data_IF_016222111897
#
_entry.id   IF_016222111897
#
_cell.length_a   1.000
_cell.length_b   1.000
_cell.length_c   1.000
_cell.angle_alpha   90.00
_cell.angle_beta   90.00
_cell.angle_gamma   90.00
#
_symmetry.space_group_name_H-M   'P 1'
#
loop_
_entity.id
_entity.type
_entity.pdbx_description
1 polymer ?
#
# COMPACT_ATOMS: atom_id res chain seq x y z
N UNK A 1 -9.43 -13.63 -8.33
CA UNK A 1 -9.21 -11.84 -8.26
C UNK A 1 -7.74 -11.37 -8.26
N UNK A 2 -6.91 -11.76 -7.56
CA UNK A 2 -5.54 -10.59 -7.81
C UNK A 2 -5.07 -11.08 -9.34
N UNK A 3 -4.94 -12.33 -9.32
CA UNK A 3 -3.99 -12.94 -10.40
C UNK A 3 -4.86 -11.89 -11.99
N UNK A 4 -6.24 -12.09 -11.41
CA UNK A 4 -7.04 -11.43 -12.79
C UNK A 4 -6.69 -9.70 -13.05
N UNK A 5 -6.38 -9.15 -11.50
CA UNK A 5 -5.84 -7.43 -11.50
C UNK A 5 -4.49 -7.71 -12.26
N UNK A 6 -3.19 -8.73 -12.17
CA UNK A 6 -1.93 -8.75 -12.48
C UNK A 6 -2.58 -8.65 -13.92
N UNK A 7 -3.55 -9.55 -14.71
CA UNK A 7 -3.41 -9.93 -16.08
C UNK A 7 -4.09 -8.18 -16.52
N UNK A 8 -4.84 -7.95 -15.82
CA UNK A 8 -5.70 -6.54 -16.63
C UNK A 8 -4.76 -5.32 -16.70
N UNK A 9 -3.54 -5.54 -15.30
CA UNK A 9 -2.36 -4.25 -15.25
C UNK A 9 -1.42 -4.86 -16.81
N UNK A 10 -0.90 -5.98 -17.05
CA UNK A 10 -0.18 -5.97 -18.29
C UNK A 10 -0.79 -5.90 -19.64
N UNK A 11 -2.48 -6.32 -19.53
CA UNK A 11 -2.35 -5.76 -20.73
C UNK A 11 -3.15 -4.33 -21.10
N UNK A 12 -3.03 -3.82 -20.33
CA UNK A 12 -3.17 -2.51 -19.76
C UNK A 12 -2.16 -1.03 -19.87
N UNK A 13 -0.88 -1.86 -19.21
CA UNK A 13 0.09 -1.16 -19.52
C UNK A 13 0.33 -0.03 -20.19
N UNK A 14 0.15 0.12 -21.56
CA UNK A 14 -0.04 1.20 -22.24
C UNK A 14 -0.37 2.76 -21.74
N UNK A 15 -1.75 2.33 -21.63
CA UNK A 15 -2.33 3.38 -21.00
C UNK A 15 -1.94 4.18 -19.34
N UNK A 16 -1.43 2.75 -18.46
CA UNK A 16 -1.15 3.10 -17.46
C UNK A 16 0.12 4.12 -17.44
N UNK A 17 1.09 3.67 -18.45
CA UNK A 17 2.34 4.68 -18.55
C UNK A 17 2.34 5.92 -19.00
N UNK A 18 0.73 5.96 -20.30
CA UNK A 18 0.40 7.25 -20.59
C UNK A 18 -0.01 8.39 -19.27
N UNK A 19 -1.19 8.01 -18.76
CA UNK A 19 -1.35 8.09 -17.49
C UNK A 19 -0.81 8.89 -16.47
N UNK A 20 0.57 8.00 -15.66
CA UNK A 20 1.77 8.32 -15.67
C UNK A 20 2.47 9.38 -16.18
N UNK A 21 2.75 9.61 -17.62
CA UNK A 21 3.22 10.26 -18.34
C UNK A 21 2.67 11.99 -17.76
N UNK A 22 1.53 11.81 -17.90
CA UNK A 22 0.71 13.18 -17.57
C UNK A 22 0.90 13.87 -15.87
N UNK A 23 1.14 12.79 -14.98
CA UNK A 23 1.37 12.68 -13.63
C UNK A 23 2.56 13.52 -13.71
N UNK A 24 3.43 12.55 -14.62
CA UNK A 24 5.05 13.18 -14.32
C UNK A 24 5.52 15.02 -15.18
N UNK A 25 4.61 15.56 -16.03
CA UNK A 25 4.50 16.55 -16.96
C UNK A 25 4.28 17.65 -15.76
N UNK A 26 2.77 17.11 -15.35
CA UNK A 26 2.19 18.32 -14.24
C UNK A 26 3.50 18.31 -12.70
N UNK A 27 4.01 17.32 -12.67
CA UNK A 27 4.98 16.95 -11.47
C UNK A 27 6.34 18.04 -11.90
N UNK A 28 6.89 18.25 -12.56
CA UNK A 28 7.70 18.87 -13.34
C UNK A 28 7.15 20.48 -13.78
N UNK A 29 6.17 20.92 -13.96
CA UNK A 29 5.68 22.48 -14.21
C UNK A 29 5.34 22.57 -12.57
N UNK A 30 5.18 21.60 -11.59
CA UNK A 30 5.34 22.41 -9.96
C UNK A 30 6.38 22.08 -9.54
N UNK A 31 7.16 22.34 -10.33
CA UNK A 31 8.88 22.07 -9.62
C UNK A 31 9.00 21.03 -8.62
N UNK A 32 8.54 19.84 -8.30
CA UNK A 32 8.55 18.91 -7.50
C UNK A 32 9.99 18.58 -7.26
N UNK A 33 10.55 18.03 -6.57
CA UNK A 33 11.99 17.22 -5.91
C UNK A 33 12.39 16.05 -7.03
N UNK A 34 13.37 16.13 -7.75
CA UNK A 34 14.08 15.39 -8.07
C UNK A 34 13.79 13.78 -7.93
N UNK A 35 13.61 13.54 -6.09
CA UNK A 35 13.49 12.31 -5.11
C UNK A 35 11.65 12.08 -5.48
N UNK A 36 10.48 13.66 -5.35
CA UNK A 36 9.46 12.93 -5.47
C UNK A 36 9.05 12.76 -7.20
N UNK A 37 9.85 12.87 -8.39
CA UNK A 37 9.56 12.73 -9.66
C UNK A 37 10.06 11.10 -9.91
N UNK A 38 10.92 10.91 -8.76
CA UNK A 38 11.65 9.27 -9.22
C UNK A 38 10.74 8.43 -8.36
N UNK A 39 10.13 8.67 -7.52
CA UNK A 39 8.59 7.93 -6.19
C UNK A 39 7.95 8.12 -7.65
N UNK A 40 7.16 9.06 -8.32
CA UNK A 40 5.91 9.02 -8.84
C UNK A 40 6.05 8.17 -10.25
N UNK A 41 7.62 8.24 -10.76
CA UNK A 41 7.65 7.28 -12.34
C UNK A 41 7.25 5.95 -12.23
N UNK A 42 6.08 5.68 -13.88
CA UNK A 42 6.54 4.63 -13.69
C UNK A 42 6.88 4.44 -15.44
N UNK A 43 7.85 3.26 -15.38
CA UNK A 43 8.27 3.14 -16.63
C UNK A 43 7.80 1.08 -16.54
N UNK A 44 7.98 0.46 -17.51
CA UNK A 44 7.99 -0.50 -17.66
C UNK A 44 8.10 -1.52 -17.06
N UNK A 45 9.66 -1.48 -16.36
CA UNK A 45 10.41 -2.29 -15.41
C UNK A 45 9.59 -2.02 -13.96
N UNK A 46 9.09 -0.90 -14.01
CA UNK A 46 8.35 -0.96 -12.65
C UNK A 46 6.75 -1.35 -12.41
N UNK A 47 6.13 -1.33 -14.01
CA UNK A 47 5.21 -1.99 -14.16
C UNK A 47 4.91 -3.32 -13.70
N UNK A 48 6.07 -4.25 -14.10
CA UNK A 48 6.52 -5.21 -14.43
C UNK A 48 6.80 -5.93 -12.55
N UNK A 49 7.23 -4.98 -12.24
CA UNK A 49 7.48 -5.07 -10.77
C UNK A 49 6.29 -5.20 -10.10
N UNK A 50 5.53 -4.45 -10.22
CA UNK A 50 4.22 -4.03 -9.17
C UNK A 50 2.62 -5.31 -10.13
N UNK A 51 3.36 -5.69 -11.01
CA UNK A 51 2.88 -7.07 -11.52
C UNK A 51 3.50 -8.21 -10.75
N UNK A 52 4.35 -8.42 -10.33
CA UNK A 52 5.32 -9.44 -9.87
C UNK A 52 5.30 -9.45 -8.32
N UNK A 53 4.65 -8.52 -8.29
CA UNK A 53 4.54 -8.09 -6.57
C UNK A 53 2.76 -8.37 -6.09
N UNK A 54 2.00 -8.87 -7.22
CA UNK A 54 1.29 -8.65 -6.77
C UNK A 54 0.76 -10.73 -7.00
N UNK A 55 1.80 -10.83 -7.85
CA UNK A 55 1.86 -12.88 -8.19
C UNK A 55 2.60 -13.40 -6.31
N UNK A 56 3.38 -12.18 -5.97
CA UNK A 56 3.71 -12.71 -5.05
C UNK A 56 2.75 -12.74 -3.85
N UNK A 57 1.58 -11.44 -3.58
CA UNK A 57 1.01 -11.51 -2.47
C UNK A 57 0.15 -12.43 -2.66
N UNK A 58 -0.48 -13.00 -3.95
CA UNK A 58 -1.23 -14.39 -4.14
C UNK A 58 -0.35 -16.13 -3.58
N UNK A 59 0.70 -15.80 -3.83
CA UNK A 59 1.54 -17.01 -2.78
C UNK A 59 1.70 -16.96 -1.46
N UNK A 60 1.57 -15.27 -0.74
CA UNK A 60 1.21 -15.78 0.92
C UNK A 60 -0.01 -16.50 0.79
N UNK A 61 0.24 -17.42 2.86
CA UNK A 61 -0.61 -18.47 2.87
C UNK A 61 -1.79 -17.60 3.37
N UNK A 62 -2.88 -18.06 3.07
CA UNK A 62 -4.33 -16.99 3.56
C UNK A 62 -3.90 -17.12 5.03
N UNK A 63 -4.13 -15.58 5.09
CA UNK A 63 -4.32 -14.96 6.71
C UNK A 63 -5.55 -15.58 7.80
N UNK A 64 -6.60 -15.76 7.00
CA UNK A 64 -7.76 -15.60 7.36
C UNK A 64 -8.45 -17.28 7.51
N UNK A 65 -9.34 -17.34 9.05
CA UNK A 65 -9.15 -18.36 9.74
C UNK A 65 -7.99 -19.37 10.08
N UNK A 66 -7.01 -18.51 10.79
CA UNK A 66 -5.97 -19.47 11.22
C UNK A 66 -6.22 -19.33 12.52
N UNK A 67 -6.08 -20.16 13.25
CA UNK A 67 -5.93 -21.14 14.94
C UNK A 67 -4.64 -20.28 15.13
N UNK A 68 -4.62 -19.34 15.81
CA UNK A 68 -3.42 -18.87 16.61
C UNK A 68 -2.91 -19.61 17.77
N UNK A 69 -4.16 -20.21 18.91
CA UNK A 69 -4.16 -20.12 19.76
C UNK A 69 -5.53 -21.25 20.45
N UNK A 70 -5.28 -22.22 20.81
CA UNK A 70 -6.14 -23.26 21.03
C UNK A 70 -5.98 -23.66 22.57
N UNK A 71 -7.15 -23.79 23.47
CA UNK A 71 -6.77 -24.48 25.13
C UNK A 71 -8.21 -24.49 25.70
N UNK A 72 -7.92 -25.20 26.79
CA UNK A 72 -9.28 -26.15 26.54
C UNK A 72 -9.58 -25.50 28.57
N UNK A 73 -10.75 -25.53 28.89
CA UNK A 73 -11.17 -24.79 30.49
C UNK A 73 -11.61 -25.88 31.48
N UNK A 74 -11.15 -25.65 32.38
CA UNK A 74 -11.86 -26.96 33.46
C UNK A 74 -12.69 -27.32 33.59
N UNK A 75 -14.22 -26.96 32.80
CA UNK A 75 -15.43 -27.31 32.66
C UNK A 75 -15.71 -27.70 31.28
N UNK A 76 -14.70 -28.10 30.50
CA UNK A 76 -14.34 -28.69 29.10
C UNK A 76 -15.06 -27.79 27.88
N UNK A 77 -14.81 -26.23 28.10
CA UNK A 77 -14.95 -25.47 27.17
C UNK A 77 -13.71 -25.32 26.21
N UNK A 78 -13.75 -25.44 25.19
CA UNK A 78 -12.49 -25.17 23.91
C UNK A 78 -12.96 -23.57 23.78
N UNK A 79 -11.41 -23.17 23.90
CA UNK A 79 -11.47 -22.05 22.99
C UNK A 79 -10.48 -21.96 22.13
N UNK A 80 -10.70 -21.11 20.89
CA UNK A 80 -9.47 -20.66 19.76
C UNK A 80 -9.68 -19.25 19.44
N UNK A 81 -8.34 -18.96 19.58
CA UNK A 81 -8.01 -17.70 19.04
C UNK A 81 -7.99 -17.96 17.32
N UNK A 82 -8.79 -17.25 16.58
CA UNK A 82 -8.97 -17.83 14.71
C UNK A 82 -8.59 -15.98 14.53
N UNK A 83 -8.13 -15.84 13.24
CA UNK A 83 -8.08 -14.47 12.62
C UNK A 83 -9.39 -14.27 11.43
N UNK A 84 -9.54 -13.07 11.61
CA UNK A 84 -10.76 -11.90 11.11
C UNK A 84 -10.29 -11.42 10.05
N UNK A 85 -10.70 -10.86 9.13
CA UNK A 85 -10.83 -9.54 8.33
C UNK A 85 -11.01 -8.45 9.08
N UNK A 86 -10.01 -7.31 9.27
CA UNK A 86 -10.42 -6.07 9.85
C UNK A 86 -11.74 -5.16 9.50
N UNK A 87 -12.19 -5.55 8.07
CA UNK A 87 -13.28 -4.76 7.92
C UNK A 87 -13.19 -3.86 6.45
N UNK A 88 -12.92 -2.72 6.99
CA UNK A 88 -13.07 -1.63 5.50
C UNK A 88 -11.88 -0.84 6.22
N UNK A 89 -10.64 -1.14 5.31
CA UNK A 89 -9.78 -0.40 5.28
C UNK A 89 -9.60 0.90 4.40
N UNK A 90 -9.20 2.34 5.09
CA UNK A 90 -9.17 3.55 4.78
C UNK A 90 -7.53 3.66 4.34
N UNK A 91 -6.34 3.56 2.93
CA UNK A 91 -5.47 3.65 2.99
C UNK A 91 -5.20 5.29 2.32
N UNK A 92 -4.29 6.21 3.02
CA UNK A 92 -4.09 7.46 2.52
C UNK A 92 -2.79 7.17 1.93
N UNK A 93 -2.31 7.62 0.98
CA UNK A 93 -0.71 7.44 0.27
C UNK A 93 -0.02 8.67 -0.44
N UNK A 94 0.76 8.74 -0.63
CA UNK A 94 1.56 9.59 -1.28
C UNK A 94 2.55 9.38 -2.49
N UNK A 95 2.69 9.80 -3.39
CA UNK A 95 3.68 10.06 -4.60
C UNK A 95 4.64 8.75 -5.15
N UNK A 96 3.35 7.44 -5.10
CA UNK A 96 3.66 5.87 -5.20
C UNK A 96 2.69 5.58 -6.12
N UNK A 97 2.26 5.45 -7.29
CA UNK A 97 1.48 4.92 -8.08
C UNK A 97 1.04 3.52 -7.72
N UNK A 98 2.22 2.28 -7.37
CA UNK A 98 2.08 1.39 -7.13
C UNK A 98 1.57 1.11 -6.01
N UNK A 99 1.23 1.62 -4.90
CA UNK A 99 0.54 1.29 -4.23
C UNK A 99 -0.73 1.63 -4.19
N UNK A 100 -1.60 1.78 -5.13
CA UNK A 100 -2.56 1.21 -5.57
C UNK A 100 -3.03 -0.05 -5.96
N UNK A 101 -2.27 -0.35 -6.23
CA UNK A 101 -2.52 -2.00 -6.70
C UNK A 101 -2.30 -2.80 -5.74
N UNK A 102 -1.00 -2.67 -5.12
CA UNK A 102 -0.13 -3.41 -4.02
C UNK A 102 -0.99 -3.74 -2.81
N UNK A 103 -1.77 -2.15 -1.73
CA UNK A 103 -2.73 -2.13 -0.76
C UNK A 103 -4.11 -2.57 -0.90
N UNK A 104 -4.73 -2.75 -2.22
CA UNK A 104 -5.56 -3.26 -2.33
C UNK A 104 -5.45 -4.72 -2.48
N UNK A 105 -4.31 -5.31 -3.05
CA UNK A 105 -4.40 -6.35 -3.28
C UNK A 105 -4.73 -7.32 -1.67
N UNK A 106 -3.28 -7.06 -0.84
CA UNK A 106 -3.42 -7.32 0.04
C UNK A 106 -4.34 -6.96 0.92
N UNK A 107 -5.36 -5.70 0.66
CA UNK A 107 -6.69 -5.56 1.64
C UNK A 107 -7.57 -7.21 1.18
N UNK A 108 -7.64 -7.18 -0.09
CA UNK A 108 -8.51 -8.67 -0.85
C UNK A 108 -7.92 -9.98 -0.57
N UNK A 109 -6.55 -9.82 -0.40
CA UNK A 109 -5.92 -11.33 -0.03
C UNK A 109 -6.09 -11.75 1.63
N UNK A 110 -6.54 -10.39 2.45
CA UNK A 110 -6.51 -10.38 4.21
C UNK A 110 -8.78 -10.13 4.11
N UNK A 111 -8.78 -10.76 2.94
CA UNK A 111 -10.51 -10.97 2.96
C UNK A 111 -10.99 -9.20 3.17
N UNK A 112 -10.39 -8.00 3.32
CA UNK A 112 -10.93 -6.52 3.69
C UNK A 112 -11.24 -5.83 2.55
N UNK A 113 -12.36 -5.23 2.34
CA UNK A 113 -12.83 -4.00 1.13
C UNK A 113 -11.37 -2.64 2.04
N UNK A 114 -11.74 -1.80 0.84
CA UNK A 114 -10.35 -0.77 0.95
C UNK A 114 -10.86 0.23 0.60
N UNK A 115 -10.90 1.52 0.86
CA UNK A 115 -10.72 3.02 0.40
C UNK A 115 -9.62 3.87 0.10
N UNK A 116 -9.00 3.89 -0.95
CA UNK A 116 -7.89 4.33 -1.50
C UNK A 116 -7.94 5.56 -1.60
N UNK A 117 -6.95 6.55 -1.10
CA UNK A 117 -6.68 8.08 -1.15
C UNK A 117 -5.27 7.95 -1.50
N UNK A 118 -5.24 8.35 -3.15
CA UNK A 118 -3.75 8.63 -3.31
C UNK A 118 -3.45 10.27 -3.49
N UNK A 119 -2.19 10.50 -3.53
CA UNK A 119 -1.23 12.01 -3.60
C UNK A 119 -2.25 12.31 -5.04
N UNK A 120 -2.07 13.68 -4.72
CA UNK A 120 -3.00 14.50 -6.02
C UNK A 120 -1.29 14.80 -7.26
N UNK A 121 -0.28 14.16 -6.57
CA UNK A 121 0.67 14.01 -7.58
C UNK A 121 0.32 12.90 -9.04
N UNK A 122 0.23 11.90 -8.49
CA UNK A 122 -0.54 10.28 -8.53
C UNK A 122 -1.72 10.55 -9.30
N UNK A 123 -2.43 11.26 -9.42
CA UNK A 123 -4.06 11.10 -9.72
C UNK A 123 -4.47 10.02 -11.01
N UNK A 124 -4.03 10.56 -12.04
CA UNK A 124 -4.39 9.74 -13.36
C UNK A 124 -3.79 8.38 -12.93
N UNK A 125 -2.39 8.39 -13.18
CA UNK A 125 -1.95 6.61 -12.88
C UNK A 125 -3.17 5.96 -11.76
N UNK A 126 -3.25 6.72 -10.59
CA UNK A 126 -3.94 6.08 -9.66
C UNK A 126 -5.14 5.36 -9.98
N UNK A 127 -5.84 6.70 -11.11
CA UNK A 127 -6.98 5.92 -11.72
C UNK A 127 -7.08 5.14 -12.73
N UNK A 128 -5.86 4.95 -13.73
CA UNK A 128 -5.47 4.28 -14.80
C UNK A 128 -5.33 2.57 -13.81
N UNK A 129 -4.37 2.89 -12.91
CA UNK A 129 -4.32 1.21 -12.61
C UNK A 129 -5.80 1.27 -11.50
N UNK A 130 -6.62 1.73 -10.95
CA UNK A 130 -7.95 1.81 -9.91
C UNK A 130 -9.06 0.76 -11.28
N UNK A 131 -8.74 1.43 -12.50
CA UNK A 131 -10.20 0.93 -13.41
C UNK A 131 -9.52 -0.39 -14.38
N UNK A 132 -8.08 -0.68 -14.10
CA UNK A 132 -7.60 -2.19 -14.19
C UNK A 132 -8.27 -3.11 -13.22
N UNK A 133 -8.14 -2.79 -12.03
CA UNK A 133 -8.78 -3.45 -10.13
C UNK A 133 -10.06 -3.42 -10.49
N UNK A 134 -10.74 -2.56 -11.18
CA UNK A 134 -12.31 -2.78 -10.85
C UNK A 134 -12.61 -3.86 -12.45
N UNK A 135 -11.93 -3.62 -13.35
CA UNK A 135 -12.53 -4.54 -14.70
C UNK A 135 -11.90 -6.35 -13.92
N UNK A 136 -10.69 -6.72 -13.17
CA UNK A 136 -10.55 -7.36 -12.94
C UNK A 136 -11.20 -8.17 -11.56
N UNK A 137 -12.27 -7.45 -10.55
CA UNK A 137 -12.94 -7.43 -9.58
C UNK A 137 -14.35 -8.04 -10.78
N UNK A 138 -14.87 -7.30 -11.53
CA UNK A 138 -16.06 -7.90 -12.20
C UNK A 138 -15.67 -8.92 -13.06
N UNK A 139 -14.26 -9.03 -12.98
CA UNK A 139 -14.46 -10.24 -14.10
C UNK A 139 -14.15 -11.67 -13.16
N UNK A 140 -13.90 -11.40 -12.12
CA UNK A 140 -13.54 -12.52 -11.05
C UNK A 140 -15.17 -12.67 -10.31
N UNK A 141 -16.46 -12.07 -10.90
CA UNK A 141 -17.56 -12.35 -10.36
C UNK A 141 -17.92 -11.61 -8.94
N UNK A 142 -16.95 -11.13 -8.64
CA UNK A 142 -16.98 -10.04 -7.27
C UNK A 142 -17.39 -8.72 -6.94
N UNK A 143 -18.01 -8.15 -5.71
CA UNK A 143 -18.18 -6.55 -6.33
C UNK A 143 -17.15 -5.63 -5.75
N UNK A 144 -17.56 -5.14 -6.96
CA UNK A 144 -16.61 -4.11 -7.34
C UNK A 144 -16.28 -2.85 -6.30
N UNK A 145 -17.60 -2.74 -5.20
CA UNK A 145 -17.38 -1.71 -3.81
C UNK A 145 -16.42 -2.22 -3.04
N UNK A 146 -15.27 -3.12 -3.00
CA UNK A 146 -14.91 -4.18 -2.28
C UNK A 146 -13.27 -3.82 -2.38
N UNK A 147 -13.61 -2.43 -3.79
CA UNK A 147 -11.93 -1.86 -3.74
C UNK A 147 -12.96 0.02 -4.54
N UNK A 148 -12.70 1.06 -3.67
CA UNK A 148 -13.34 2.57 -3.77
C UNK A 148 -11.55 2.92 -3.71
N UNK A 149 -11.76 4.04 -4.98
CA UNK A 149 -10.81 5.01 -4.82
C UNK A 149 -11.20 6.74 -4.86
N UNK A 150 -10.60 7.09 -4.06
CA UNK A 150 -11.32 8.62 -3.52
C UNK A 150 -11.65 9.34 -4.95
N UNK A 151 -12.43 10.04 -5.53
CA UNK A 151 -12.20 10.71 -7.25
C UNK A 151 -12.18 12.14 -6.63
N UNK A 152 -11.24 12.38 -6.48
CA UNK A 152 -10.96 13.82 -5.69
C UNK A 152 -9.68 13.85 -5.31
N UNK A 153 -8.82 15.25 -5.96
CA UNK A 153 -7.41 15.39 -5.34
C UNK A 153 -7.57 16.93 -3.97
N UNK A 154 -8.80 17.02 -3.91
CA UNK A 154 -9.31 18.13 -2.47
C UNK A 154 -8.70 17.33 -1.59
N UNK A 155 -7.55 18.11 -1.03
CA UNK A 155 -7.19 17.74 0.81
C UNK A 155 -8.60 17.65 1.98
N UNK A 156 -9.50 18.21 1.59
CA UNK A 156 -10.35 18.15 2.42
C UNK A 156 -10.67 16.83 2.61
N UNK A 157 -10.99 16.31 1.57
CA UNK A 157 -11.38 14.54 1.78
C UNK A 157 -10.60 13.57 2.37
N UNK A 158 -9.50 14.02 2.77
CA UNK A 158 -8.93 13.38 4.16
C UNK A 158 -8.96 13.56 5.18
N UNK A 159 -9.35 15.01 5.46
CA UNK A 159 -10.26 15.29 6.76
C UNK A 159 -11.30 14.81 6.98
N UNK A 160 -12.08 14.66 5.93
CA UNK A 160 -13.44 13.67 6.18
C UNK A 160 -13.26 12.27 6.04
N UNK A 161 -12.55 11.62 5.58
CA UNK A 161 -12.13 10.20 6.05
C UNK A 161 -11.75 10.13 7.48
N UNK A 162 -10.98 10.64 7.82
CA UNK A 162 -10.13 10.87 9.35
C UNK A 162 -10.90 11.03 10.56
N UNK A 163 -11.96 12.10 10.01
CA UNK A 163 -13.17 12.89 11.29
C UNK A 163 -14.39 12.06 11.08
N UNK A 164 -15.37 11.92 10.04
CA UNK A 164 -16.20 11.72 9.62
C UNK A 164 -16.80 10.59 9.71
N UNK A 165 -15.51 8.90 8.71
CA UNK A 165 -16.24 8.07 8.10
C UNK A 165 -16.14 6.95 9.06
N UNK A 166 -15.90 7.30 10.36
CA UNK A 166 -16.04 6.18 11.36
C UNK A 166 -16.82 5.27 11.58
N UNK A 167 -18.38 5.13 10.73
CA UNK A 167 -19.35 4.42 10.60
C UNK A 167 -18.58 3.50 9.36
N UNK A 168 -18.42 3.73 8.08
CA UNK A 168 -17.94 3.18 7.44
C UNK A 168 -16.21 2.32 7.18
N UNK A 169 -14.79 2.67 7.90
CA UNK A 169 -13.77 2.60 7.60
C UNK A 169 -13.82 2.15 9.29
N UNK A 170 -12.90 0.90 9.46
CA UNK A 170 -12.61 0.15 10.78
C UNK A 170 -10.90 1.05 11.04
N UNK A 171 -10.38 0.91 10.16
CA UNK A 171 -9.08 0.98 10.37
C UNK A 171 -8.34 2.30 9.19
N UNK A 172 -7.51 3.17 9.45
CA UNK A 172 -6.75 3.92 8.49
C UNK A 172 -4.71 4.11 8.74
N UNK A 173 -4.70 3.61 7.79
CA UNK A 173 -3.58 3.32 7.06
C UNK A 173 -2.43 4.18 5.98
N UNK A 174 -2.00 5.18 7.43
CA UNK A 174 -1.21 6.17 6.25
C UNK A 174 -0.09 5.46 5.46
N UNK A 175 0.54 6.06 4.54
CA UNK A 175 2.01 5.26 3.64
C UNK A 175 2.38 6.96 2.91
N UNK A 176 3.14 7.61 3.50
CA UNK A 176 3.85 8.69 2.59
C UNK A 176 4.59 9.33 4.57
N UNK A 177 5.07 10.70 3.97
CA UNK A 177 5.83 11.27 4.81
C UNK A 177 5.50 11.65 5.89
N UNK A 178 6.28 12.17 7.05
CA UNK A 178 6.10 12.38 8.30
C UNK A 178 5.02 13.11 8.25
N UNK A 179 4.80 14.22 7.33
CA UNK A 179 3.37 15.04 7.70
C UNK A 179 2.30 14.50 7.89
N UNK A 180 1.92 13.66 6.56
CA UNK A 180 0.90 12.83 6.27
C UNK A 180 0.75 12.12 7.72
N UNK A 181 1.74 11.71 8.21
CA UNK A 181 1.76 10.64 9.17
C UNK A 181 1.31 11.13 10.52
N UNK A 182 1.30 12.12 10.72
CA UNK A 182 1.69 13.24 12.01
C UNK A 182 0.14 13.81 11.88
N UNK A 183 -0.62 14.22 10.70
CA UNK A 183 -1.53 14.95 10.52
C UNK A 183 -2.49 13.38 10.56
N UNK A 184 -2.66 12.65 10.14
CA UNK A 184 -3.71 10.93 10.28
C UNK A 184 -3.12 11.06 12.12
N UNK A 185 -2.22 10.89 13.12
CA UNK A 185 -2.46 10.38 14.23
C UNK A 185 -2.92 11.43 14.60
N UNK A 186 -3.05 12.72 14.66
CA UNK A 186 -3.61 14.01 15.22
C UNK A 186 -5.10 13.86 15.13
N UNK A 187 -5.62 13.67 13.88
CA UNK A 187 -6.77 13.84 13.11
C UNK A 187 -7.74 13.01 13.21
N UNK A 188 -7.01 11.70 13.35
CA UNK A 188 -8.62 10.42 12.98
C UNK A 188 -8.70 10.38 14.54
N UNK A 189 -9.89 9.75 13.98
CA UNK A 189 -11.33 9.38 14.84
C UNK A 189 -11.21 7.92 14.91
N UNK A 190 -10.67 7.36 13.72
CA UNK A 190 -10.68 5.83 13.53
C UNK A 190 -8.98 5.25 14.31
N UNK A 191 -9.29 3.99 14.42
CA UNK A 191 -7.80 3.46 14.72
C UNK A 191 -6.71 3.62 13.34
N UNK A 192 -5.78 3.94 14.10
CA UNK A 192 -4.52 3.86 13.10
C UNK A 192 -3.62 3.13 13.12
N UNK A 193 -3.22 2.70 11.83
CA UNK A 193 -2.26 1.24 11.90
C UNK A 193 -0.76 1.95 11.12
N UNK A 194 -0.12 3.02 11.73
CA UNK A 194 1.02 3.46 11.41
C UNK A 194 2.32 3.94 11.93
N UNK A 195 3.42 4.23 11.31
CA UNK A 195 4.90 4.70 11.91
C UNK A 195 5.10 6.20 11.36
N UNK A 196 5.84 7.35 12.82
CA UNK A 196 6.47 8.34 11.82
C UNK A 196 7.38 8.03 11.48
N UNK A 197 8.34 7.62 11.88
CA UNK A 197 9.81 7.40 11.56
C UNK A 197 10.12 6.11 11.42
N UNK A 198 10.81 5.45 10.20
CA UNK A 198 11.73 4.43 10.49
C UNK A 198 13.15 4.34 10.65
N UNK A 199 13.82 3.89 12.32
CA UNK A 199 14.80 4.42 12.59
C UNK A 199 15.56 3.09 12.36
N UNK A 200 16.28 2.87 11.47
CA UNK A 200 17.07 1.21 11.30
C UNK A 200 18.26 1.33 11.76
N UNK A 201 18.53 0.34 11.91
CA UNK A 201 20.47 -0.23 12.69
C UNK A 201 20.69 -0.87 12.26
N UNK A 202 22.18 -1.11 11.92
CA UNK A 202 23.08 -1.93 11.01
C UNK A 202 24.05 -1.99 12.87
N UNK A 203 24.21 -2.92 13.16
CA UNK A 203 24.91 -3.97 14.05
C UNK A 203 25.70 -4.45 13.92
N UNK A 204 27.32 -4.58 13.80
CA UNK A 204 28.19 -4.90 13.83
C UNK A 204 28.61 -6.19 14.68
N UNK A 205 29.03 -7.37 14.58
CA UNK A 205 29.28 -7.74 16.16
C UNK A 205 30.76 -8.20 15.55
N UNK A 206 31.62 -8.28 16.98
CA UNK A 206 33.09 -8.32 16.81
C UNK A 206 33.16 -9.58 15.97
N UNK A 207 32.64 -10.14 16.08
CA UNK A 207 32.88 -11.74 15.09
C UNK A 207 32.49 -11.79 13.72
N UNK A 208 32.07 -10.67 12.84
CA UNK A 208 31.47 -10.85 11.79
C UNK A 208 32.75 -10.24 10.78
N UNK A 209 32.53 -10.75 9.46
CA UNK A 209 33.10 -11.12 8.37
C UNK A 209 33.15 -9.31 8.42
N UNK A 210 34.17 -8.61 7.84
CA UNK A 210 34.45 -6.92 7.84
C UNK A 210 33.70 -6.66 6.25
N UNK A 211 34.24 -7.90 5.36
CA UNK A 211 34.16 -7.54 3.92
C UNK A 211 32.65 -7.61 3.69
N UNK A 212 32.01 -8.53 4.66
CA UNK A 212 30.61 -8.65 3.86
C UNK A 212 29.62 -7.58 4.61
N UNK A 213 30.28 -7.29 5.93
CA UNK A 213 29.76 -5.96 6.78
C UNK A 213 29.98 -4.59 5.92
N UNK A 214 30.94 -4.71 5.38
CA UNK A 214 31.21 -3.41 4.31
C UNK A 214 30.01 -3.27 3.15
N UNK A 215 29.88 -4.52 2.41
CA UNK A 215 29.07 -4.61 1.55
C UNK A 215 27.26 -4.47 2.07
N UNK A 216 26.92 -4.94 3.00
CA UNK A 216 25.88 -4.82 3.79
C UNK A 216 25.64 -3.04 4.04
N UNK A 217 26.27 -2.60 4.78
CA UNK A 217 26.07 -1.33 5.04
C UNK A 217 26.04 -0.28 3.66
N UNK A 218 27.24 -0.70 3.23
CA UNK A 218 26.89 0.48 1.60
C UNK A 218 25.88 -0.03 1.04
N UNK A 219 25.37 -0.95 0.68
CA UNK A 219 23.79 -1.68 0.37
C UNK A 219 22.62 -0.65 1.20
N UNK A 220 22.65 -1.02 2.23
CA UNK A 220 21.46 -0.13 3.35
C UNK A 220 21.52 1.36 3.09
N UNK A 221 22.93 1.92 3.45
CA UNK A 221 22.81 3.04 3.96
C UNK A 221 22.94 4.40 2.59
N UNK A 222 23.91 3.44 1.34
CA UNK A 222 24.24 4.41 0.28
C UNK A 222 23.46 4.41 -0.97
N UNK A 223 22.54 2.76 -0.86
CA UNK A 223 22.50 3.08 -2.65
C UNK A 223 21.18 3.40 -2.73
N UNK A 224 20.18 4.08 -1.61
CA UNK A 224 18.95 4.82 -1.46
C UNK A 224 18.78 5.82 -0.30
N UNK A 225 19.15 6.66 -0.64
CA UNK A 225 18.85 7.45 0.79
C UNK A 225 17.80 7.71 1.47
N UNK A 226 17.00 7.93 0.43
CA UNK A 226 15.67 8.40 0.64
C UNK A 226 14.34 7.76 0.81
N UNK A 227 15.04 6.22 1.61
CA UNK A 227 14.22 5.46 1.80
C UNK A 227 14.80 4.92 3.20
N UNK A 228 13.77 4.70 4.27
CA UNK A 228 14.13 3.38 5.61
C UNK A 228 14.99 2.29 5.26
N UNK A 229 16.16 2.04 5.30
CA UNK A 229 17.21 1.13 4.76
C UNK A 229 17.68 0.91 5.83
N UNK A 230 17.57 -0.22 6.46
CA UNK A 230 19.02 -0.65 7.64
C UNK A 230 20.17 -0.94 7.58
#
# INVERSE_FOLDING_TARGET
AIELIASELKENSEVILEANKLDLDNARDRMLSESMIDRLLLDQIRVNSMIQSLHEIVNIKDPINQVQAEWERPNGLKIQRVTVPLGVIGIIYESRPNVTADAAALCIKSGNAVILRGGSESFESNKAIYNCMIKAIDKAGLDSNIIQLVPTVDRDAVGYMLSSMHQYLDVIVPRGGKSLVKRVQEEARIPVIGHLEGICHVYIHKTANLGMSRSVILNAKMRRTGICGA
#
